data_IF_601316798055
#
_entry.id   IF_601316798055
#
_cell.length_a   1.000
_cell.length_b   1.000
_cell.length_c   1.000
_cell.angle_alpha   90.00
_cell.angle_beta   90.00
_cell.angle_gamma   90.00
#
_symmetry.space_group_name_H-M   'P 1'
#
loop_
_entity.id
_entity.type
_entity.pdbx_description
1 polymer ?
#
# COMPACT_ATOMS: atom_id res chain seq x y z
N UNK A 1 -16.32 9.74 22.60
CA UNK A 1 -15.85 10.93 23.35
C UNK A 1 -15.16 10.27 24.12
N UNK A 2 -13.95 9.72 24.16
CA UNK A 2 -13.14 9.40 25.54
C UNK A 2 -11.62 9.80 24.77
N UNK A 3 -10.78 9.88 25.80
CA UNK A 3 -9.13 10.66 25.47
C UNK A 3 -8.67 9.26 26.17
N UNK A 4 -7.47 9.39 25.43
CA UNK A 4 -6.64 8.45 25.64
C UNK A 4 -5.77 9.05 27.21
N UNK A 5 -5.51 8.80 28.45
CA UNK A 5 -4.42 9.38 29.39
C UNK A 5 -3.36 8.63 29.46
N UNK A 6 -1.84 8.78 29.04
CA UNK A 6 -0.83 8.10 29.48
C UNK A 6 -0.19 7.65 30.89
N UNK A 7 0.12 6.82 31.51
CA UNK A 7 0.19 6.20 32.71
C UNK A 7 1.21 7.30 33.22
N UNK A 8 1.00 7.66 34.47
CA UNK A 8 1.89 8.66 35.58
C UNK A 8 3.13 8.00 35.77
N UNK A 9 4.46 8.50 35.81
CA UNK A 9 5.21 8.35 36.17
C UNK A 9 5.84 9.02 37.58
N UNK A 10 6.20 8.71 38.87
CA UNK A 10 6.21 9.49 39.93
C UNK A 10 7.45 10.91 39.32
N UNK A 11 6.75 11.50 40.06
CA UNK A 11 6.67 13.22 40.33
C UNK A 11 8.55 13.31 41.02
N UNK A 12 9.51 13.63 40.28
CA UNK A 12 10.75 14.62 40.71
C UNK A 12 10.54 15.59 39.78
N UNK A 13 10.50 16.50 40.38
CA UNK A 13 10.48 17.78 39.87
C UNK A 13 10.81 18.39 38.57
N UNK A 14 9.78 18.59 37.52
CA UNK A 14 10.67 19.19 36.40
C UNK A 14 9.55 21.25 36.39
N UNK A 15 10.12 21.80 36.69
CA UNK A 15 9.75 23.34 36.49
C UNK A 15 8.47 23.08 35.97
N UNK A 16 7.74 24.38 36.28
CA UNK A 16 6.42 24.72 36.17
C UNK A 16 5.99 25.37 34.20
N UNK A 17 7.39 24.59 33.44
CA UNK A 17 6.89 25.37 32.05
C UNK A 17 5.92 24.83 30.99
N UNK A 18 5.30 23.58 31.42
CA UNK A 18 3.94 22.63 30.87
C UNK A 18 2.77 23.31 31.03
N UNK A 19 2.62 24.34 31.68
CA UNK A 19 1.25 25.40 32.27
C UNK A 19 1.36 26.30 31.19
N UNK A 20 2.22 27.40 30.55
CA UNK A 20 2.63 28.20 29.78
C UNK A 20 2.45 27.37 27.83
N UNK A 21 2.21 26.50 27.88
CA UNK A 21 1.96 25.90 26.85
C UNK A 21 0.50 25.75 25.89
N UNK A 22 -0.68 25.68 26.84
CA UNK A 22 -1.91 26.32 26.43
C UNK A 22 -2.64 27.67 26.05
N UNK A 23 -1.88 28.98 26.90
CA UNK A 23 -2.19 30.27 26.61
C UNK A 23 -0.77 31.02 25.66
N UNK A 24 0.19 30.37 25.14
CA UNK A 24 1.11 31.11 25.08
C UNK A 24 0.24 31.10 22.67
N UNK A 25 -0.58 31.09 22.79
CA UNK A 25 -1.50 30.80 21.28
C UNK A 25 -1.68 32.08 21.21
N UNK A 26 -0.87 32.66 20.13
CA UNK A 26 -1.30 33.93 19.46
C UNK A 26 -1.22 35.46 20.75
N UNK A 27 -1.11 34.84 21.99
CA UNK A 27 -0.88 36.50 22.30
C UNK A 27 0.29 37.26 21.83
N UNK A 28 0.39 38.30 21.40
CA UNK A 28 1.51 39.25 20.89
C UNK A 28 2.23 39.95 21.63
N UNK A 29 2.68 39.37 22.82
CA UNK A 29 3.51 39.70 24.17
C UNK A 29 5.05 38.61 24.33
N UNK A 30 6.09 39.16 24.11
CA UNK A 30 7.43 38.64 24.99
C UNK A 30 7.87 37.73 24.03
N UNK A 31 7.46 37.77 22.52
CA UNK A 31 8.44 37.04 21.45
C UNK A 31 9.75 37.59 21.53
N UNK A 32 10.72 37.14 21.17
CA UNK A 32 12.46 37.10 20.96
C UNK A 32 12.23 36.55 19.46
N UNK A 33 11.47 36.69 18.21
CA UNK A 33 12.07 36.55 16.96
C UNK A 33 10.79 36.98 15.89
N UNK A 34 11.72 37.56 15.62
CA UNK A 34 10.84 37.83 13.80
C UNK A 34 11.35 37.40 12.64
N UNK A 35 9.97 36.39 12.07
CA UNK A 35 10.32 35.59 10.57
C UNK A 35 9.56 35.86 9.93
N UNK A 36 9.96 36.48 8.50
CA UNK A 36 10.09 37.00 7.27
C UNK A 36 10.22 35.47 6.48
N UNK A 37 8.83 35.17 5.77
CA UNK A 37 7.92 34.11 4.96
C UNK A 37 7.97 34.59 3.62
N UNK A 38 7.83 33.72 2.73
CA UNK A 38 7.84 33.92 1.19
C UNK A 38 8.39 34.89 0.71
N UNK A 39 8.20 35.33 -0.52
CA UNK A 39 9.35 36.08 -1.62
C UNK A 39 8.26 37.17 -2.15
N UNK A 40 8.70 38.07 -2.74
CA UNK A 40 8.03 39.39 -3.08
C UNK A 40 6.81 38.92 -3.94
N UNK A 41 5.34 39.08 -4.20
CA UNK A 41 5.02 40.94 -3.02
C UNK A 41 4.36 39.71 -2.50
N UNK A 42 4.57 38.38 -2.00
CA UNK A 42 3.54 37.51 -1.12
C UNK A 42 4.72 37.68 -0.09
N UNK A 43 5.11 38.34 1.11
CA UNK A 43 6.23 37.55 2.14
C UNK A 43 5.07 38.27 3.45
N UNK A 44 4.96 37.41 4.74
CA UNK A 44 4.02 37.76 5.51
C UNK A 44 5.25 37.64 6.58
N UNK A 45 5.03 38.15 7.99
CA UNK A 45 5.72 38.21 9.10
C UNK A 45 5.26 37.60 10.25
N UNK A 46 5.68 36.83 10.64
CA UNK A 46 5.33 36.00 11.90
C UNK A 46 6.09 36.61 12.91
N UNK A 47 5.37 36.24 14.48
CA UNK A 47 6.78 36.66 15.62
C UNK A 47 6.50 35.17 16.12
N UNK A 48 7.73 35.14 17.12
CA UNK A 48 7.87 33.91 17.49
C UNK A 48 8.56 33.51 18.57
N UNK A 49 8.82 32.71 19.68
CA UNK A 49 9.66 32.50 20.62
C UNK A 49 10.69 31.06 20.38
N UNK A 50 11.91 31.85 20.11
CA UNK A 50 13.20 30.80 19.65
C UNK A 50 13.50 29.59 20.50
N UNK A 51 13.00 29.60 21.55
CA UNK A 51 13.01 28.69 22.57
C UNK A 51 12.21 27.44 22.20
N UNK A 52 10.81 27.92 21.69
CA UNK A 52 9.56 26.89 21.39
C UNK A 52 10.10 26.29 20.01
N UNK A 53 10.59 26.86 19.38
CA UNK A 53 11.07 26.42 17.58
C UNK A 53 12.67 25.11 18.17
N UNK A 54 13.49 25.77 18.92
CA UNK A 54 14.11 25.35 18.60
C UNK A 54 14.01 23.56 19.69
N UNK A 55 13.38 23.34 20.57
CA UNK A 55 13.10 22.60 20.87
C UNK A 55 12.35 21.68 20.22
N UNK A 56 11.30 21.80 19.28
CA UNK A 56 10.68 21.01 18.36
C UNK A 56 11.56 20.40 17.23
N UNK A 57 12.48 20.91 16.70
CA UNK A 57 13.63 20.43 15.57
C UNK A 57 14.75 21.08 16.05
N UNK A 58 15.74 19.54 15.57
CA UNK A 58 17.14 20.06 15.30
C UNK A 58 17.57 20.99 13.96
N UNK A 59 16.57 21.55 13.00
CA UNK A 59 16.64 22.37 11.93
C UNK A 59 16.98 23.58 13.32
N UNK A 60 15.79 23.90 13.43
CA UNK A 60 15.36 25.11 14.11
C UNK A 60 16.75 25.27 15.37
N UNK A 61 17.43 24.37 16.38
CA UNK A 61 18.17 24.17 17.16
C UNK A 61 19.55 24.71 16.18
N UNK A 62 20.30 24.20 15.36
CA UNK A 62 20.93 24.73 14.33
C UNK A 62 21.03 26.01 13.60
N UNK A 63 20.06 26.19 13.15
CA UNK A 63 19.49 27.30 12.61
C UNK A 63 19.61 28.89 13.17
N UNK A 64 19.22 28.80 15.24
CA UNK A 64 19.13 29.33 15.80
C UNK A 64 19.81 29.44 16.58
N UNK A 65 21.39 28.56 16.79
CA UNK A 65 22.47 28.84 17.32
C UNK A 65 23.02 30.21 17.13
N UNK A 66 23.90 30.50 18.40
CA UNK A 66 24.78 31.86 18.10
C UNK A 66 25.36 32.21 16.87
N UNK A 67 26.07 30.80 16.85
CA UNK A 67 26.85 31.46 15.22
C UNK A 67 25.78 31.86 13.91
N UNK A 68 24.56 31.60 14.22
CA UNK A 68 23.98 31.91 12.64
C UNK A 68 23.02 33.05 12.68
N UNK A 69 22.35 33.33 14.42
CA UNK A 69 21.76 33.99 14.65
C UNK A 69 22.44 35.62 14.29
N UNK A 70 20.61 35.96 13.17
CA UNK A 70 20.92 37.40 13.34
C UNK A 70 20.17 38.49 14.19
N UNK A 71 20.58 39.46 14.28
CA UNK A 71 19.86 40.56 15.47
C UNK A 71 19.76 41.81 15.07
N UNK A 72 18.59 42.11 14.88
CA UNK A 72 17.79 43.21 14.77
C UNK A 72 17.05 44.05 15.92
N UNK A 73 17.30 44.86 16.42
CA UNK A 73 16.41 45.78 17.32
C UNK A 73 16.44 44.82 18.54
N UNK A 74 17.48 44.41 18.99
CA UNK A 74 17.18 42.78 19.96
C UNK A 74 16.55 42.03 19.83
N UNK A 75 15.52 41.43 18.73
CA UNK A 75 15.28 40.33 18.13
C UNK A 75 15.68 39.80 16.98
N UNK A 76 15.73 38.12 17.43
CA UNK A 76 15.82 37.23 16.28
C UNK A 76 15.29 37.42 14.90
N UNK A 77 15.76 38.11 14.03
CA UNK A 77 15.30 37.88 12.29
C UNK A 77 16.05 36.42 11.50
N UNK A 78 15.03 35.88 11.61
CA UNK A 78 14.39 34.84 10.65
C UNK A 78 14.15 34.83 9.39
N UNK A 79 14.50 34.39 8.16
CA UNK A 79 13.72 34.44 6.88
C UNK A 79 13.59 33.13 5.93
N UNK A 80 12.72 32.62 5.44
CA UNK A 80 12.30 31.77 4.91
C UNK A 80 11.13 31.70 3.62
N UNK A 81 12.18 32.70 2.69
CA UNK A 81 11.13 33.09 1.20
C UNK A 81 11.13 31.58 0.57
N UNK A 82 11.41 30.43 0.84
CA UNK A 82 11.31 29.29 -0.30
C UNK A 82 9.99 28.75 0.21
N UNK A 83 9.15 29.30 1.18
CA UNK A 83 7.68 28.47 1.69
C UNK A 83 6.96 29.89 1.80
N UNK A 84 5.75 29.25 1.02
CA UNK A 84 4.13 30.48 1.20
C UNK A 84 4.15 30.29 2.75
N UNK A 85 3.85 31.73 3.03
CA UNK A 85 2.99 32.03 3.93
C UNK A 85 1.52 31.51 5.09
N UNK A 86 1.10 30.46 3.96
CA UNK A 86 0.17 29.46 4.54
C UNK A 86 0.71 28.22 4.86
N UNK A 87 1.97 27.53 4.16
CA UNK A 87 2.76 26.62 4.54
C UNK A 87 3.22 26.83 5.94
N UNK A 88 3.54 27.91 5.87
CA UNK A 88 4.65 27.78 7.44
C UNK A 88 3.59 28.48 8.44
N UNK A 89 2.26 29.12 8.56
CA UNK A 89 1.72 28.74 9.21
C UNK A 89 0.76 27.79 9.94
N UNK A 90 1.33 26.48 9.27
CA UNK A 90 0.74 25.13 9.86
C UNK A 90 1.93 24.75 10.20
N UNK A 91 2.87 24.75 9.66
CA UNK A 91 4.24 24.77 11.21
C UNK A 91 4.69 25.21 12.19
N UNK A 92 4.46 26.58 11.33
CA UNK A 92 4.01 27.29 13.35
C UNK A 92 3.56 26.87 14.26
N UNK A 93 2.08 26.54 13.80
CA UNK A 93 0.68 26.14 14.84
C UNK A 93 1.07 25.05 15.08
N UNK A 94 1.99 23.91 14.61
CA UNK A 94 2.13 22.69 15.00
C UNK A 94 3.53 22.57 15.87
N UNK A 95 4.33 23.39 15.40
CA UNK A 95 5.43 23.67 16.62
C UNK A 95 4.83 24.02 17.83
N UNK A 96 3.71 25.24 18.20
CA UNK A 96 3.33 25.44 19.36
C UNK A 96 2.42 24.30 20.12
N UNK A 97 1.58 23.82 19.00
CA UNK A 97 0.42 23.36 19.67
C UNK A 97 0.63 21.54 19.72
N UNK A 98 1.52 20.70 18.74
CA UNK A 98 1.75 19.62 18.22
C UNK A 98 0.57 19.27 17.09
N UNK A 99 -0.21 20.14 17.09
CA UNK A 99 -1.39 19.86 16.33
C UNK A 99 -1.32 20.54 14.67
N UNK A 100 -1.47 20.01 13.25
CA UNK A 100 -1.96 20.11 12.05
C UNK A 100 -3.08 20.09 11.55
N UNK A 101 -3.91 21.20 11.33
CA UNK A 101 -5.11 21.03 10.49
C UNK A 101 -4.83 20.84 9.05
N UNK A 102 -5.85 19.84 7.70
CA UNK A 102 -4.91 19.31 6.65
C UNK A 102 -6.70 19.12 6.14
N UNK A 103 -7.57 19.67 6.64
CA UNK A 103 -8.80 20.16 5.90
C UNK A 103 -9.18 20.77 4.94
N UNK A 104 -9.43 20.78 3.95
CA UNK A 104 -9.73 21.65 2.92
C UNK A 104 -8.42 21.91 2.24
N UNK A 105 -7.64 21.57 2.59
CA UNK A 105 -6.35 21.77 1.59
C UNK A 105 -6.34 21.21 0.12
N UNK A 106 -5.62 20.91 -0.81
CA UNK A 106 -5.76 20.62 -1.62
C UNK A 106 -4.51 20.19 -1.84
N UNK A 107 -4.07 19.05 -2.98
CA UNK A 107 -3.04 17.83 -3.00
C UNK A 107 -1.70 19.02 -3.19
N UNK A 108 -1.78 20.07 -3.99
CA UNK A 108 -0.36 20.60 -3.80
C UNK A 108 0.25 21.32 -2.65
N UNK A 109 -1.04 22.05 -1.83
CA UNK A 109 -0.57 23.01 -0.62
C UNK A 109 -0.01 21.63 0.15
N UNK A 110 -0.33 20.06 0.11
CA UNK A 110 -0.06 19.62 1.37
C UNK A 110 1.26 18.63 1.02
N UNK A 111 1.83 18.75 -0.79
CA UNK A 111 3.09 18.57 -1.20
C UNK A 111 4.03 19.27 -0.39
N UNK A 112 3.82 20.73 -0.68
CA UNK A 112 4.20 21.92 -0.24
C UNK A 112 4.92 21.82 1.55
N UNK A 113 3.70 21.37 1.98
CA UNK A 113 3.72 21.27 3.49
C UNK A 113 4.58 20.08 3.60
N UNK A 114 4.10 18.98 2.95
CA UNK A 114 5.20 17.58 3.41
C UNK A 114 7.14 18.25 3.21
N UNK A 115 7.62 18.85 2.21
CA UNK A 115 8.71 19.59 1.95
C UNK A 115 8.90 20.53 3.07
N UNK A 116 8.28 21.25 3.35
CA UNK A 116 8.97 21.56 3.92
C UNK A 116 9.00 21.72 5.50
N UNK A 117 7.77 20.06 6.10
CA UNK A 117 8.12 19.81 7.49
C UNK A 117 9.52 18.74 7.21
N UNK A 118 9.73 17.97 6.30
CA UNK A 118 11.13 17.33 5.79
C UNK A 118 12.23 18.28 5.46
N UNK A 119 12.20 20.08 5.30
CA UNK A 119 13.71 20.20 5.90
C UNK A 119 13.66 20.63 6.93
N UNK A 120 12.71 20.78 7.62
CA UNK A 120 12.53 21.84 9.06
C UNK A 120 12.82 20.37 10.03
N UNK A 121 12.94 19.03 9.39
CA UNK A 121 13.50 17.90 10.49
C UNK A 121 12.01 17.94 11.49
N UNK A 122 10.98 18.40 10.95
CA UNK A 122 9.91 17.95 11.69
C UNK A 122 9.25 16.21 11.86
N UNK A 123 9.62 15.79 12.00
CA UNK A 123 9.70 14.01 11.68
C UNK A 123 8.14 13.51 12.50
N UNK A 124 7.77 14.13 13.41
CA UNK A 124 6.29 13.90 13.40
C UNK A 124 4.98 14.25 12.49
N UNK A 125 5.49 15.38 12.04
CA UNK A 125 4.42 16.12 11.37
C UNK A 125 4.84 15.63 9.70
N UNK A 126 5.43 15.13 9.56
CA UNK A 126 6.19 14.50 8.80
C UNK A 126 5.55 13.36 8.25
N UNK A 127 5.08 12.39 9.55
CA UNK A 127 4.46 11.46 9.32
C UNK A 127 2.85 11.30 9.31
N UNK A 128 2.52 11.91 10.19
CA UNK A 128 1.57 12.95 10.22
C UNK A 128 0.26 12.88 9.01
N UNK A 129 1.39 14.00 8.07
CA UNK A 129 1.09 14.31 7.16
C UNK A 129 0.92 13.28 5.88
N UNK A 130 1.79 12.43 5.73
CA UNK A 130 2.07 11.11 5.08
C UNK A 130 0.46 10.08 5.18
N UNK A 131 0.94 9.71 6.04
CA UNK A 131 -0.73 9.29 7.11
C UNK A 131 -1.99 9.55 6.33
N UNK A 132 -1.90 10.83 6.78
CA UNK A 132 -3.42 11.52 6.34
C UNK A 132 -3.70 11.97 4.51
N UNK A 133 -2.26 12.18 4.17
CA UNK A 133 -2.57 12.50 2.86
C UNK A 133 -2.81 10.79 1.79
N UNK A 134 -2.12 9.88 2.09
CA UNK A 134 -2.72 9.12 1.48
C UNK A 134 -4.00 8.11 1.52
N UNK A 135 -4.62 8.83 2.57
CA UNK A 135 -5.91 8.21 2.66
C UNK A 135 -6.67 9.18 2.35
N UNK A 136 -6.79 10.33 2.47
CA UNK A 136 -7.73 11.19 2.60
C UNK A 136 -8.26 11.94 0.78
N UNK A 137 -6.73 11.88 0.08
CA UNK A 137 -7.09 12.33 -1.08
C UNK A 137 -6.49 11.19 -2.03
N UNK A 138 -6.69 9.99 -2.07
CA UNK A 138 -6.36 9.17 -2.86
C UNK A 138 -7.00 9.44 -4.38
N UNK A 139 -7.91 10.23 -4.43
CA UNK A 139 -8.49 10.11 -6.01
C UNK A 139 -7.34 10.83 -6.71
N UNK A 140 -6.86 12.22 -6.24
CA UNK A 140 -5.76 13.50 -6.13
C UNK A 140 -5.13 12.56 -6.44
N UNK A 141 -4.21 11.35 -5.42
CA UNK A 141 -3.26 10.59 -5.85
C UNK A 141 -2.93 9.75 -7.16
N UNK A 142 -4.39 9.08 -7.69
CA UNK A 142 -4.21 8.60 -8.70
C UNK A 142 -4.24 8.84 -9.76
N UNK A 143 -4.52 10.25 -10.15
CA UNK A 143 -4.32 11.20 -11.07
C UNK A 143 -3.23 11.99 -11.26
N UNK A 144 -2.56 11.93 -9.97
CA UNK A 144 -1.20 12.14 -10.12
C UNK A 144 0.26 11.48 -10.17
N UNK A 145 0.07 9.86 -10.15
CA UNK A 145 0.40 9.28 -9.69
C UNK A 145 2.23 8.58 -9.78
N UNK A 146 2.12 9.12 -11.29
CA UNK A 146 3.58 9.04 -12.21
C UNK A 146 4.83 10.33 -11.46
N UNK A 147 3.81 11.32 -11.22
CA UNK A 147 4.34 12.67 -10.70
C UNK A 147 4.68 12.81 -9.71
N UNK A 148 4.09 12.06 -8.55
CA UNK A 148 3.69 12.25 -7.59
C UNK A 148 4.91 11.01 -6.37
N UNK A 149 5.06 9.66 -7.82
CA UNK A 149 5.83 8.58 -7.63
C UNK A 149 7.39 9.21 -7.97
N UNK A 150 7.68 10.32 -8.58
CA UNK A 150 9.06 10.45 -8.93
C UNK A 150 9.49 11.62 -8.24
N UNK A 151 8.84 12.28 -7.37
CA UNK A 151 8.66 12.94 -6.69
C UNK A 151 9.37 12.39 -5.64
N UNK A 152 8.34 11.71 -4.86
CA UNK A 152 8.59 11.41 -3.67
C UNK A 152 9.87 10.05 -3.66
N UNK A 153 10.27 9.74 -4.33
CA UNK A 153 11.23 9.20 -4.55
C UNK A 153 12.88 9.93 -4.81
N UNK A 154 12.76 11.47 -4.59
CA UNK A 154 13.69 12.26 -4.38
C UNK A 154 14.11 12.53 -3.12
N UNK A 155 13.18 11.91 -2.11
CA UNK A 155 12.72 11.66 -0.53
C UNK A 155 12.75 10.69 0.31
N UNK A 156 13.74 10.40 0.75
CA UNK A 156 14.15 9.07 1.32
C UNK A 156 12.89 8.83 2.82
N UNK A 157 13.06 9.96 3.97
CA UNK A 157 11.71 9.97 4.65
C UNK A 157 10.10 9.70 4.24
N UNK A 158 9.82 10.19 2.57
CA UNK A 158 8.43 10.04 2.16
C UNK A 158 8.13 8.22 2.02
N UNK A 159 8.60 7.58 3.03
CA UNK A 159 8.78 6.03 2.56
C UNK A 159 7.12 5.76 2.25
N UNK A 160 6.12 6.59 3.14
CA UNK A 160 4.69 6.17 3.29
C UNK A 160 3.97 6.54 1.83
N UNK A 161 4.39 7.55 1.37
CA UNK A 161 3.60 8.02 0.17
C UNK A 161 4.49 7.72 -1.27
N UNK A 162 5.63 6.83 -1.08
CA UNK A 162 6.49 6.39 -2.10
C UNK A 162 5.76 4.99 -2.21
N UNK A 163 5.41 4.13 -0.92
CA UNK A 163 4.36 2.43 -1.07
C UNK A 163 3.11 2.77 -1.79
N UNK A 164 2.39 4.06 -1.05
CA UNK A 164 0.78 3.90 -1.65
C UNK A 164 1.15 4.50 -3.46
N UNK A 165 2.30 5.20 -3.89
CA UNK A 165 2.52 5.27 -5.17
C UNK A 165 2.62 3.72 -6.05
N UNK A 166 3.75 3.43 -5.75
CA UNK A 166 4.08 1.83 -6.01
C UNK A 166 2.68 1.32 -6.07
N UNK A 167 2.33 1.07 -5.20
CA UNK A 167 0.71 0.25 -5.14
C UNK A 167 -0.27 0.52 -5.85
N UNK A 168 -0.70 2.21 -5.76
CA UNK A 168 -1.57 2.34 -6.99
C UNK A 168 -1.16 1.77 -8.40
N UNK A 169 0.29 2.00 -9.00
CA UNK A 169 0.71 1.43 -9.88
C UNK A 169 1.11 0.22 -10.05
N UNK A 170 1.00 -0.76 -9.27
CA UNK A 170 0.86 -2.16 -8.98
C UNK A 170 -0.45 -2.91 -9.26
N UNK A 171 -1.56 -2.35 -8.74
CA UNK A 171 -2.69 -2.76 -8.95
C UNK A 171 -3.11 -2.72 -10.42
N UNK A 172 -2.94 -0.80 -10.79
CA UNK A 172 -3.45 -1.11 -11.80
C UNK A 172 -2.13 -0.47 -13.19
N UNK A 173 -1.57 -1.29 -13.71
CA UNK A 173 -0.06 -0.74 -14.18
C UNK A 173 -0.41 -0.19 -15.64
N UNK A 174 -1.60 0.19 -16.16
CA UNK A 174 -1.84 0.64 -17.00
C UNK A 174 -1.84 2.27 -16.93
N UNK A 175 -1.99 2.63 -15.94
CA UNK A 175 -1.17 3.87 -14.98
C UNK A 175 0.21 4.53 -15.35
N UNK A 176 0.93 3.44 -15.74
CA UNK A 176 2.52 3.71 -16.45
C UNK A 176 2.59 3.30 -17.84
N UNK A 177 2.62 1.99 -17.72
CA UNK A 177 2.85 1.84 -19.36
C UNK A 177 1.85 1.84 -21.05
N UNK A 178 0.45 2.60 -20.55
CA UNK A 178 0.16 3.10 -21.33
C UNK A 178 0.20 4.65 -20.84
N UNK A 179 1.03 5.53 -20.46
CA UNK A 179 0.76 6.86 -19.95
C UNK A 179 1.73 7.18 -21.28
N UNK A 180 1.56 8.40 -21.83
CA UNK A 180 2.41 9.08 -22.58
C UNK A 180 4.18 8.98 -22.05
N UNK A 181 3.95 9.36 -20.31
CA UNK A 181 5.24 9.89 -19.27
C UNK A 181 5.75 8.70 -19.76
N UNK A 182 5.58 7.02 -19.81
CA UNK A 182 6.57 6.17 -19.95
C UNK A 182 7.82 6.30 -20.23
N UNK A 183 7.97 6.77 -21.25
CA UNK A 183 9.51 6.83 -22.24
C UNK A 183 10.30 7.95 -21.23
N UNK A 184 9.90 8.20 -20.50
CA UNK A 184 10.52 9.19 -19.87
C UNK A 184 10.64 8.85 -18.08
N UNK A 185 10.03 8.25 -17.66
CA UNK A 185 9.89 7.21 -15.88
C UNK A 185 11.36 7.40 -15.72
N UNK A 186 11.40 7.32 -14.42
CA UNK A 186 12.77 7.04 -13.69
C UNK A 186 13.53 5.66 -13.75
N UNK A 187 14.32 5.39 -14.51
CA UNK A 187 15.04 3.86 -14.84
C UNK A 187 14.74 3.19 -13.48
N UNK A 188 15.19 3.36 -12.45
CA UNK A 188 15.35 2.80 -10.81
C UNK A 188 14.13 2.62 -10.20
N UNK A 189 13.15 3.45 -10.05
CA UNK A 189 11.70 3.34 -10.00
C UNK A 189 11.18 2.27 -10.89
N UNK A 190 11.45 2.03 -12.45
CA UNK A 190 10.79 0.68 -13.13
C UNK A 190 11.29 -0.27 -12.78
N UNK A 191 12.63 -0.49 -12.39
CA UNK A 191 13.44 -1.15 -11.89
C UNK A 191 12.85 -2.09 -10.68
N UNK A 192 12.81 -0.47 -9.86
CA UNK A 192 11.63 -1.44 -8.38
C UNK A 192 10.43 -1.98 -8.73
N UNK A 193 9.59 -1.28 -9.42
CA UNK A 193 8.44 -2.13 -9.98
C UNK A 193 8.48 -3.22 -9.80
N UNK A 194 9.21 -3.58 -11.71
CA UNK A 194 9.60 -4.97 -11.83
C UNK A 194 9.84 -6.23 -10.82
N UNK A 195 10.85 -5.56 -9.59
CA UNK A 195 10.95 -6.75 -8.69
C UNK A 195 9.41 -7.12 -7.72
N UNK A 196 8.71 -6.38 -7.88
CA UNK A 196 7.39 -6.54 -6.81
C UNK A 196 6.55 -7.56 -7.99
N UNK A 197 6.01 -8.67 -6.89
CA UNK A 197 5.32 -9.46 -7.19
C UNK A 197 4.34 -9.17 -7.23
N UNK A 198 3.37 -7.74 -6.63
CA UNK A 198 2.13 -8.08 -6.52
C UNK A 198 1.60 -6.82 -7.94
N UNK A 199 2.64 -6.76 -9.22
CA UNK A 199 2.69 -5.97 -9.75
C UNK A 199 1.82 -6.85 -11.02
N UNK A 200 0.27 -6.11 -11.46
CA UNK A 200 -0.76 -6.58 -11.31
C UNK A 200 -0.86 -7.01 -13.44
N UNK A 201 -0.02 -7.70 -13.90
CA UNK A 201 0.25 -7.73 -15.55
C UNK A 201 0.61 -9.30 -16.08
N UNK A 202 0.39 -9.63 -17.23
CA UNK A 202 0.69 -10.39 -17.50
C UNK A 202 2.26 -10.38 -17.94
N UNK A 203 2.77 -11.85 -17.89
CA UNK A 203 4.54 -11.65 -18.09
C UNK A 203 4.68 -11.58 -19.55
N UNK A 204 3.98 -12.13 -20.29
CA UNK A 204 4.15 -11.66 -21.72
C UNK A 204 3.93 -10.18 -22.31
N UNK A 205 2.73 -9.62 -21.61
CA UNK A 205 2.62 -8.37 -21.74
C UNK A 205 3.73 -7.29 -21.40
N UNK A 206 4.47 -7.28 -20.24
CA UNK A 206 5.64 -7.07 -19.38
C UNK A 206 6.27 -6.97 -20.02
N UNK A 207 7.01 -8.20 -20.79
CA UNK A 207 8.13 -8.01 -21.83
C UNK A 207 7.72 -7.18 -22.78
N UNK A 208 6.90 -7.09 -23.48
CA UNK A 208 6.46 -6.08 -24.79
C UNK A 208 6.88 -4.46 -24.35
N UNK A 209 6.42 -4.66 -22.94
CA UNK A 209 6.42 -2.72 -22.56
C UNK A 209 7.81 -2.80 -22.74
N UNK A 210 8.21 -3.87 -22.15
CA UNK A 210 10.36 -3.78 -21.64
C UNK A 210 11.08 -3.69 -22.75
N UNK A 211 10.62 -4.50 -24.13
CA UNK A 211 10.78 -4.18 -25.43
C UNK A 211 10.88 -2.70 -26.03
N UNK A 212 9.20 -2.35 -26.11
CA UNK A 212 8.95 -0.98 -26.04
C UNK A 212 9.30 0.31 -25.71
N UNK A 213 10.28 -0.12 -23.91
CA UNK A 213 11.29 0.98 -23.67
C UNK A 213 12.30 0.93 -24.24
N UNK A 214 13.37 -0.18 -24.45
CA UNK A 214 14.55 -0.49 -24.71
C UNK A 214 14.71 0.16 -26.02
N UNK A 215 13.52 0.12 -26.90
CA UNK A 215 13.10 0.92 -28.45
C UNK A 215 13.04 2.50 -28.32
N UNK A 216 12.31 2.90 -27.37
CA UNK A 216 11.95 4.54 -27.13
C UNK A 216 13.05 4.69 -26.41
N UNK A 217 14.14 4.76 -25.38
CA UNK A 217 15.35 4.85 -24.79
C UNK A 217 16.29 5.27 -26.30
N UNK A 218 16.39 4.65 -27.53
CA UNK A 218 17.33 4.45 -28.31
C UNK A 218 16.56 5.14 -29.95
N UNK A 219 16.51 6.01 -30.39
CA UNK A 219 14.98 7.14 -31.15
C UNK A 219 15.60 6.32 -32.64
N UNK A 220 16.90 6.16 -32.74
CA UNK A 220 17.24 5.85 -34.33
C UNK A 220 17.06 4.39 -34.53
N UNK A 221 16.80 3.51 -33.76
CA UNK A 221 16.50 2.31 -33.62
C UNK A 221 15.34 1.75 -34.29
N UNK A 222 15.18 1.25 -35.01
CA UNK A 222 14.06 0.32 -36.24
C UNK A 222 13.63 -0.29 -34.93
N UNK A 223 12.00 0.20 -35.43
CA UNK A 223 10.71 -1.08 -34.94
C UNK A 223 10.95 -2.11 -35.45
N UNK A 224 11.37 -2.71 -35.96
CA UNK A 224 11.33 -4.21 -36.86
C UNK A 224 12.64 -4.78 -36.05
N UNK A 225 13.07 -5.43 -35.23
CA UNK A 225 14.07 -6.15 -34.64
C UNK A 225 15.10 -7.05 -36.39
N UNK A 226 13.99 -7.52 -37.18
CA UNK A 226 14.82 -7.82 -38.41
C UNK A 226 15.95 -7.12 -39.12
N UNK A 227 15.72 -5.97 -38.99
CA UNK A 227 16.83 -4.50 -39.70
C UNK A 227 17.59 -4.19 -38.72
N UNK A 228 17.60 -4.36 -37.49
CA UNK A 228 18.48 -4.16 -36.24
C UNK A 228 20.15 -4.39 -36.86
N UNK A 229 21.15 -3.38 -37.13
CA UNK A 229 22.60 -3.98 -36.86
C UNK A 229 23.17 -3.98 -35.32
N UNK A 230 24.11 -4.33 -35.46
CA UNK A 230 24.62 -5.06 -34.30
C UNK A 230 25.07 -3.97 -33.21
N UNK A 231 24.92 -2.80 -33.96
CA UNK A 231 25.02 -1.61 -33.21
C UNK A 231 24.02 -1.49 -32.45
N UNK A 232 22.60 -1.36 -33.24
CA UNK A 232 21.33 -1.06 -33.00
C UNK A 232 20.75 -2.43 -31.61
N UNK A 233 21.28 -3.54 -31.78
CA UNK A 233 20.86 -4.68 -30.64
C UNK A 233 21.73 -4.08 -29.57
N UNK A 234 23.33 -3.82 -29.75
CA UNK A 234 24.15 -3.51 -28.09
C UNK A 234 23.39 -2.13 -27.86
N UNK A 235 22.66 -1.24 -28.58
CA UNK A 235 22.55 0.02 -27.87
C UNK A 235 20.98 -0.77 -26.63
N UNK A 236 19.84 -1.28 -27.40
CA UNK A 236 18.58 -2.01 -26.66
C UNK A 236 18.99 -2.71 -25.46
N UNK A 237 20.31 -3.85 -26.25
CA UNK A 237 20.56 -4.46 -25.01
C UNK A 237 21.09 -3.65 -23.42
N UNK A 238 21.69 -2.94 -23.92
CA UNK A 238 22.15 -1.71 -22.63
C UNK A 238 21.06 -1.02 -21.88
N UNK A 239 19.95 -0.75 -22.74
CA UNK A 239 19.16 -0.36 -22.25
C UNK A 239 18.01 -0.92 -21.36
N UNK A 240 17.74 -2.44 -21.52
CA UNK A 240 17.01 -3.46 -20.78
C UNK A 240 17.79 -4.62 -20.22
N UNK A 241 18.73 -5.01 -20.48
CA UNK A 241 19.83 -5.76 -19.43
C UNK A 241 19.49 -5.60 -18.17
N UNK A 242 18.82 -4.86 -17.36
CA UNK A 242 18.87 -4.60 -16.06
C UNK A 242 17.87 -5.22 -15.63
N UNK A 243 16.97 -5.12 -16.71
CA UNK A 243 15.24 -5.32 -16.98
C UNK A 243 15.17 -6.93 -16.76
N UNK A 244 15.60 -7.35 -17.77
CA UNK A 244 15.61 -8.76 -18.00
C UNK A 244 15.85 -10.10 -16.74
N UNK A 245 16.33 -9.71 -15.79
CA UNK A 245 15.72 -11.00 -14.66
C UNK A 245 15.07 -10.75 -14.44
N UNK A 246 14.05 -9.68 -14.28
CA UNK A 246 12.61 -9.56 -13.82
C UNK A 246 11.31 -10.15 -14.50
N UNK A 247 11.66 -10.18 -15.23
CA UNK A 247 10.67 -11.16 -16.08
C UNK A 247 10.95 -12.61 -16.20
N UNK A 248 9.33 -13.08 -16.01
CA UNK A 248 9.41 -14.37 -15.23
C UNK A 248 8.60 -15.36 -16.72
N UNK A 249 9.86 -15.64 -17.45
CA UNK A 249 9.58 -16.18 -19.19
C UNK A 249 9.42 -17.78 -18.75
N UNK A 250 9.66 -18.09 -17.46
CA UNK A 250 9.12 -19.30 -17.27
C UNK A 250 7.15 -19.58 -16.90
N UNK A 251 6.51 -18.51 -16.75
CA UNK A 251 5.37 -18.61 -16.76
C UNK A 251 4.48 -18.07 -18.15
N UNK A 252 5.33 -17.68 -18.87
CA UNK A 252 4.68 -17.72 -20.47
C UNK A 252 4.41 -18.88 -21.11
N UNK A 253 3.41 -18.94 -21.90
CA UNK A 253 2.89 -20.26 -22.52
C UNK A 253 4.32 -20.73 -23.84
N UNK A 254 4.77 -21.75 -24.71
CA UNK A 254 5.04 -21.39 -25.94
C UNK A 254 4.68 -21.15 -26.64
N UNK A 255 3.63 -21.05 -27.07
CA UNK A 255 3.06 -20.23 -28.06
C UNK A 255 3.34 -18.50 -27.82
N UNK A 256 3.09 -17.91 -26.96
CA UNK A 256 3.78 -16.44 -26.42
C UNK A 256 4.92 -16.54 -26.76
N UNK A 257 6.30 -17.20 -26.01
CA UNK A 257 7.34 -17.27 -26.34
C UNK A 257 7.96 -17.17 -27.74
N UNK A 258 7.62 -17.96 -28.64
CA UNK A 258 7.25 -17.87 -30.32
C UNK A 258 7.09 -16.56 -30.40
N UNK A 259 5.99 -16.11 -30.60
CA UNK A 259 5.90 -14.97 -31.14
C UNK A 259 5.94 -14.12 -30.53
N UNK A 260 6.32 -13.52 -29.36
CA UNK A 260 6.26 -12.54 -28.68
C UNK A 260 8.51 -12.07 -27.96
N UNK A 261 8.91 -13.41 -27.57
CA UNK A 261 10.26 -13.23 -27.15
C UNK A 261 11.25 -13.58 -27.86
N UNK A 262 10.92 -14.76 -29.12
CA UNK A 262 11.75 -15.25 -30.19
C UNK A 262 12.54 -14.03 -30.44
N UNK A 263 11.50 -13.19 -31.26
CA UNK A 263 11.64 -12.01 -31.99
C UNK A 263 13.17 -11.11 -31.38
N UNK A 264 13.34 -11.56 -30.71
CA UNK A 264 14.01 -10.18 -29.73
C UNK A 264 14.70 -11.20 -28.84
N UNK A 265 15.11 -12.39 -29.63
CA UNK A 265 16.16 -13.34 -28.56
C UNK A 265 17.97 -13.08 -28.33
N UNK A 266 18.49 -12.05 -29.68
CA UNK A 266 19.61 -11.37 -29.91
C UNK A 266 19.83 -10.53 -28.35
N UNK A 267 18.57 -10.15 -27.77
CA UNK A 267 18.83 -9.22 -26.44
C UNK A 267 18.76 -10.11 -25.28
N UNK A 268 18.51 -11.26 -24.94
CA UNK A 268 18.52 -11.96 -23.89
C UNK A 268 20.06 -12.77 -23.99
N UNK A 269 20.92 -12.72 -22.55
CA UNK A 269 21.79 -13.31 -22.47
C UNK A 269 21.32 -14.96 -22.74
N UNK A 270 22.79 -15.47 -23.40
CA UNK A 270 22.69 -16.78 -23.63
C UNK A 270 21.98 -17.99 -22.64
N UNK A 271 22.80 -17.43 -21.08
CA UNK A 271 22.74 -18.44 -20.41
C UNK A 271 21.04 -18.42 -19.76
N UNK A 272 20.07 -17.33 -19.70
CA UNK A 272 18.96 -16.79 -20.11
C UNK A 272 18.30 -17.79 -20.99
N UNK A 273 18.30 -17.57 -21.86
CA UNK A 273 17.92 -18.11 -23.12
C UNK A 273 17.91 -19.60 -23.26
N UNK A 274 18.92 -20.60 -23.22
CA UNK A 274 19.04 -21.61 -22.96
C UNK A 274 18.38 -22.43 -22.23
N UNK A 275 18.57 -21.70 -20.86
CA UNK A 275 17.65 -21.86 -19.41
C UNK A 275 16.21 -22.45 -20.28
N UNK A 276 15.72 -21.19 -20.85
CA UNK A 276 14.42 -21.32 -21.23
C UNK A 276 14.02 -22.02 -22.33
N UNK A 277 14.83 -22.53 -22.86
CA UNK A 277 14.41 -23.48 -23.99
C UNK A 277 14.96 -24.69 -23.89
N UNK A 278 15.66 -24.80 -22.41
CA UNK A 278 15.60 -26.13 -21.76
C UNK A 278 14.11 -26.57 -21.43
N UNK A 279 13.92 -25.50 -20.61
CA UNK A 279 12.03 -25.38 -19.76
C UNK A 279 11.19 -25.76 -21.15
N UNK A 280 10.99 -25.20 -21.99
CA UNK A 280 10.11 -25.85 -23.39
C UNK A 280 10.59 -27.33 -23.59
N UNK A 281 11.77 -27.44 -23.82
CA UNK A 281 12.32 -28.68 -25.16
C UNK A 281 12.31 -29.76 -24.00
N UNK A 282 11.85 -29.87 -22.71
CA UNK A 282 12.47 -30.70 -21.66
C UNK A 282 11.81 -30.43 -20.01
N UNK A 283 10.55 -30.69 -20.29
CA UNK A 283 9.35 -30.23 -19.60
C UNK A 283 10.03 -31.19 -18.04
N UNK A 284 10.15 -32.11 -18.27
CA UNK A 284 10.27 -33.28 -17.46
C UNK A 284 11.57 -32.62 -15.88
N UNK A 285 12.43 -31.56 -16.70
CA UNK A 285 12.91 -31.08 -15.79
C UNK A 285 12.61 -29.41 -15.08
N UNK A 286 12.45 -30.06 -13.40
CA UNK A 286 11.37 -28.83 -12.52
C UNK A 286 12.23 -27.46 -12.62
N UNK A 287 11.88 -26.41 -13.53
CA UNK A 287 12.41 -25.10 -12.61
C UNK A 287 11.65 -24.93 -11.72
N UNK A 288 12.23 -24.11 -10.68
CA UNK A 288 11.42 -23.23 -9.68
C UNK A 288 10.60 -22.21 -10.28
N UNK A 289 9.25 -22.13 -10.69
CA UNK A 289 8.43 -21.29 -11.14
C UNK A 289 8.26 -19.98 -10.00
N UNK A 290 9.40 -18.69 -10.28
CA UNK A 290 8.95 -17.48 -9.63
C UNK A 290 6.83 -17.62 -9.41
N UNK A 291 6.49 -16.98 -8.42
CA UNK A 291 4.90 -16.54 -8.91
C UNK A 291 4.61 -16.53 -10.12
N UNK A 292 3.14 -16.37 -10.80
CA UNK A 292 3.11 -15.88 -12.06
C UNK A 292 2.24 -14.02 -11.54
N UNK A 293 2.37 -13.11 -12.22
CA UNK A 293 2.32 -12.04 -12.06
C UNK A 293 0.78 -12.26 -13.15
N UNK A 294 0.00 -11.10 -12.69
CA UNK A 294 -1.42 -10.55 -13.29
C UNK A 294 -2.99 -12.06 -12.93
N UNK A 295 -2.28 -13.12 -12.57
CA UNK A 295 -3.15 -14.37 -12.10
C UNK A 295 -3.69 -14.37 -10.78
N UNK A 296 -4.35 -13.25 -10.76
CA UNK A 296 -4.68 -12.81 -8.85
C UNK A 296 -4.53 -12.87 -7.46
N UNK A 297 -2.91 -13.27 -8.03
CA UNK A 297 -2.19 -13.63 -6.69
C UNK A 297 -1.55 -11.97 -6.72
N UNK A 298 -1.87 -11.07 -6.37
CA UNK A 298 -1.55 -9.91 -6.31
C UNK A 298 -1.51 -9.53 -5.06
N UNK A 299 -2.20 -10.40 -3.75
CA UNK A 299 -2.29 -10.04 -2.73
C UNK A 299 -0.99 -10.04 -2.03
N UNK A 300 -1.49 -8.95 -0.94
CA UNK A 300 0.25 -8.54 0.47
C UNK A 300 0.00 -9.16 1.28
N UNK A 301 -1.01 -10.18 1.55
CA UNK A 301 -1.43 -11.16 2.63
C UNK A 301 -0.88 -12.26 2.42
N UNK A 302 -1.46 -13.32 1.14
CA UNK A 302 -1.33 -13.97 1.06
C UNK A 302 -0.72 -14.75 -0.35
N UNK A 303 0.70 -15.67 -0.55
CA UNK A 303 1.19 -16.61 -1.40
C UNK A 303 0.27 -17.69 -1.73
N UNK A 304 0.99 -18.51 -2.57
CA UNK A 304 0.27 -19.70 -3.43
C UNK A 304 0.58 -20.51 -2.30
N UNK A 305 1.60 -20.76 -1.74
CA UNK A 305 1.52 -21.46 -0.43
C UNK A 305 -0.38 -21.48 0.52
N UNK A 306 -0.36 -20.49 0.36
CA UNK A 306 -2.20 -20.27 1.14
C UNK A 306 -3.11 -20.18 -0.26
N UNK A 307 -3.04 -20.36 -1.38
CA UNK A 307 -3.57 -20.42 -2.36
C UNK A 307 -3.75 -22.07 -2.38
N UNK A 308 -3.05 -22.93 -2.50
CA UNK A 308 -3.20 -24.20 -2.60
C UNK A 308 -4.80 -24.83 -1.20
N UNK A 309 -4.28 -24.37 -0.11
CA UNK A 309 -5.07 -25.06 1.11
C UNK A 309 -6.21 -24.15 0.89
N UNK A 310 -6.60 -22.84 0.47
CA UNK A 310 -7.77 -22.29 -0.24
C UNK A 310 -8.53 -23.22 -1.29
N UNK A 311 -8.11 -22.93 -2.39
CA UNK A 311 -8.26 -24.14 -3.30
C UNK A 311 -8.71 -25.13 -3.06
N UNK A 312 -7.73 -26.28 -1.88
CA UNK A 312 -8.34 -27.46 -1.64
C UNK A 312 -9.60 -26.93 -1.05
N UNK A 313 -9.83 -26.60 -0.01
CA UNK A 313 -11.03 -26.24 1.00
C UNK A 313 -12.15 -25.95 0.38
N UNK A 314 -11.96 -24.79 -0.64
CA UNK A 314 -13.41 -24.77 -1.70
C UNK A 314 -13.82 -26.06 -2.54
N UNK A 315 -13.14 -26.89 -2.96
CA UNK A 315 -13.32 -28.33 -3.15
C UNK A 315 -13.75 -29.45 -2.47
N UNK A 316 -13.57 -29.29 -1.43
CA UNK A 316 -13.49 -30.18 -0.07
C UNK A 316 -12.54 -31.01 -0.37
N UNK A 317 -11.36 -30.73 -1.08
CA UNK A 317 -10.70 -31.94 -1.40
C UNK A 317 -9.35 -31.32 -0.86
N UNK A 318 -8.44 -32.37 -0.91
CA UNK A 318 -6.67 -32.14 -0.45
C UNK A 318 -6.26 -30.62 -1.30
N UNK A 319 -5.06 -30.11 -0.67
CA UNK A 319 -4.71 -28.93 -1.61
C UNK A 319 -3.85 -29.30 -2.54
N UNK A 320 -4.52 -28.35 -3.66
CA UNK A 320 -3.54 -28.44 -5.12
C UNK A 320 -1.78 -28.41 -5.28
N UNK A 321 -1.81 -28.65 -6.65
CA UNK A 321 -0.13 -28.54 -6.87
C UNK A 321 -0.09 -27.13 -7.60
N UNK A 322 0.37 -26.02 -7.01
CA UNK A 322 0.63 -24.31 -7.23
C UNK A 322 0.40 -24.21 -8.80
N UNK A 323 0.97 -25.04 -9.12
CA UNK A 323 0.97 -25.43 -10.99
C UNK A 323 -0.06 -25.93 -11.75
N UNK A 324 -1.38 -26.13 -10.91
CA UNK A 324 -2.84 -26.51 -11.09
C UNK A 324 -3.73 -26.08 -10.28
N UNK A 325 -3.55 -24.70 -9.73
CA UNK A 325 -4.64 -24.50 -9.01
C UNK A 325 -5.78 -23.99 -9.92
N UNK A 326 -6.96 -24.72 -9.71
CA UNK A 326 -8.30 -24.26 -10.23
C UNK A 326 -8.94 -23.07 -10.29
N UNK A 327 -9.08 -22.27 -9.80
CA UNK A 327 -9.27 -20.84 -9.78
C UNK A 327 -8.16 -20.04 -10.04
N UNK A 328 -8.57 -18.49 -10.31
CA UNK A 328 -8.49 -17.49 -10.35
C UNK A 328 -8.91 -16.57 -8.94
N UNK A 329 -8.09 -15.58 -8.30
CA UNK A 329 -8.45 -14.67 -7.75
C UNK A 329 -8.42 -12.73 -7.59
N UNK A 330 -9.96 -12.69 -8.43
CA UNK A 330 -9.75 -11.25 -8.75
C UNK A 330 -9.77 -10.52 -7.23
N UNK A 331 -8.64 -9.26 -7.03
CA UNK A 331 -8.77 -8.59 -5.92
C UNK A 331 -9.78 -7.41 -6.19
N UNK A 332 -10.99 -7.34 -5.37
CA UNK A 332 -11.81 -6.54 -5.41
C UNK A 332 -11.92 -5.52 -4.06
N UNK A 333 -11.16 -5.68 -3.21
CA UNK A 333 -10.89 -4.60 -2.09
C UNK A 333 -9.85 -4.90 -1.51
N UNK A 334 -8.87 -3.82 -1.06
CA UNK A 334 -7.70 -3.59 0.00
C UNK A 334 -7.95 -2.69 1.03
N UNK A 335 -7.60 -3.27 2.22
CA UNK A 335 -8.25 -1.88 3.08
C UNK A 335 -7.01 -0.96 2.84
N UNK A 336 -5.84 -1.07 2.87
CA UNK A 336 -4.51 0.49 2.37
C UNK A 336 -5.45 0.93 0.95
N UNK A 337 -6.27 0.73 0.06
CA UNK A 337 -6.59 0.93 -1.19
C UNK A 337 -8.35 1.81 -0.66
N UNK A 338 -8.96 1.05 -0.48
CA UNK A 338 -10.46 1.05 -0.36
C UNK A 338 -11.32 1.29 1.10
N UNK A 339 -10.25 1.46 2.36
CA UNK A 339 -10.63 1.70 3.69
C UNK A 339 -10.82 0.06 3.99
N UNK A 340 -11.35 0.31 5.46
CA UNK A 340 -11.33 -0.68 6.28
C UNK A 340 -12.59 -0.88 6.85
N UNK A 341 -13.80 -0.04 6.00
CA UNK A 341 -15.11 -0.43 6.90
C UNK A 341 -15.88 -0.86 6.33
N UNK A 342 -16.74 -1.24 6.76
CA UNK A 342 -18.14 -2.61 6.10
C UNK A 342 -18.73 -1.83 4.66
N UNK A 343 -18.83 -0.76 5.25
CA UNK A 343 -19.48 0.35 4.20
C UNK A 343 -18.83 0.44 2.63
N UNK A 344 -17.53 0.19 2.79
CA UNK A 344 -16.69 0.22 1.54
C UNK A 344 -16.88 -1.17 0.93
N UNK A 345 -16.51 -2.36 1.70
CA UNK A 345 -16.65 -3.68 1.81
C UNK A 345 -18.16 -4.09 0.90
N UNK A 346 -19.45 -3.50 1.59
CA UNK A 346 -20.58 -3.34 0.97
C UNK A 346 -21.09 -2.75 -0.07
N UNK A 347 -20.13 -1.28 -0.58
CA UNK A 347 -20.06 -0.82 -1.94
C UNK A 347 -19.43 -1.20 -2.75
N UNK A 348 -18.07 -2.62 -2.88
CA UNK A 348 -17.33 -3.27 -3.90
C UNK A 348 -17.69 -4.53 -4.30
N UNK A 349 -18.67 -5.02 -3.08
CA UNK A 349 -18.58 -6.74 -2.71
C UNK A 349 -19.97 -7.34 -2.98
N UNK A 350 -21.01 -6.34 -2.65
CA UNK A 350 -22.61 -6.80 -2.87
C UNK A 350 -22.36 -7.13 -3.98
N UNK A 351 -23.47 -8.09 -4.52
CA UNK A 351 -24.49 -8.87 -5.70
C UNK A 351 -22.57 -9.68 -6.21
N UNK A 352 -21.81 -9.23 -5.65
CA UNK A 352 -20.45 -10.95 -6.02
C UNK A 352 -20.86 -12.06 -5.69
N UNK A 353 -20.69 -12.84 -6.46
CA UNK A 353 -20.66 -14.21 -6.07
C UNK A 353 -19.14 -15.02 -5.79
N UNK A 354 -19.17 -15.96 -4.67
CA UNK A 354 -17.71 -16.69 -4.61
C UNK A 354 -16.53 -15.80 -4.47
N UNK A 355 -16.76 -15.53 -2.69
CA UNK A 355 -16.02 -14.42 -2.39
C UNK A 355 -15.00 -14.68 -1.61
N UNK A 356 -13.75 -14.46 -1.45
CA UNK A 356 -13.14 -14.52 0.35
C UNK A 356 -12.57 -13.62 0.91
N UNK A 357 -12.62 -13.87 1.68
CA UNK A 357 -12.09 -12.38 2.88
C UNK A 357 -11.17 -12.78 3.68
N UNK A 358 -9.66 -11.88 3.44
CA UNK A 358 -8.50 -12.55 4.30
C UNK A 358 -7.77 -11.18 4.96
N UNK A 359 -7.81 -11.46 6.18
CA UNK A 359 -6.92 -10.18 7.11
C UNK A 359 -6.04 -10.55 7.76
N UNK A 360 -5.22 -9.75 8.40
CA UNK A 360 -4.06 -9.84 9.40
C UNK A 360 -4.57 -9.13 10.60
N UNK A 361 -4.18 -9.56 11.42
CA UNK A 361 -4.45 -9.18 12.75
C UNK A 361 -3.47 -8.05 13.21
N UNK A 362 -3.62 -7.31 14.07
CA UNK A 362 -2.75 -6.36 14.13
C UNK A 362 -1.32 -7.20 15.22
N UNK A 363 -0.62 -6.68 15.11
CA UNK A 363 0.40 -7.05 15.70
C UNK A 363 0.67 -7.92 15.95
N UNK A 364 0.49 -9.39 14.91
CA UNK A 364 0.98 -10.43 14.77
C UNK A 364 0.78 -10.84 13.64
N UNK A 365 1.52 -12.04 13.41
CA UNK A 365 1.53 -12.44 11.86
C UNK A 365 0.02 -13.52 11.38
N UNK A 366 -1.21 -13.58 12.23
CA UNK A 366 -1.76 -14.16 12.47
C UNK A 366 -2.62 -13.44 11.10
N UNK A 367 -2.80 -14.64 10.01
CA UNK A 367 -3.97 -13.98 9.22
C UNK A 367 -5.17 -14.96 9.23
N UNK A 368 -6.26 -14.41 9.72
CA UNK A 368 -7.90 -14.74 9.41
C UNK A 368 -8.73 -14.69 8.24
N UNK A 369 -9.62 -15.38 7.52
CA UNK A 369 -10.67 -15.20 6.67
C UNK A 369 -11.61 -16.23 6.82
N UNK A 370 -12.56 -16.01 5.35
CA UNK A 370 -14.06 -16.20 5.38
C UNK A 370 -14.19 -16.79 4.04
N UNK A 371 -14.81 -17.55 3.66
CA UNK A 371 -15.10 -17.92 2.22
C UNK A 371 -16.58 -18.38 2.05
N UNK A 372 -17.27 -17.11 1.38
CA UNK A 372 -18.98 -17.14 1.00
C UNK A 372 -18.78 -17.03 -0.36
N UNK A 373 -19.63 -18.85 -0.44
CA UNK A 373 -20.06 -19.12 -1.60
C UNK A 373 -21.40 -18.05 -2.49
N UNK A 374 -22.00 -17.53 -1.51
CA UNK A 374 -23.00 -16.91 -2.09
C UNK A 374 -23.12 -15.83 -2.64
N UNK A 375 -23.67 -15.07 -3.11
CA UNK A 375 -23.93 -13.18 -2.92
C UNK A 375 -23.47 -12.59 -1.87
N UNK A 376 -23.02 -11.83 -2.24
CA UNK A 376 -22.85 -10.70 -0.35
C UNK A 376 -24.55 -9.46 -0.89
N UNK A 377 -24.86 -9.66 0.25
CA UNK A 377 -26.06 -8.69 0.19
C UNK A 377 -26.56 -8.24 1.76
N UNK A 378 -26.44 -6.41 1.64
CA UNK A 378 -26.62 -5.95 2.80
C UNK A 378 -28.25 -6.27 3.47
N UNK A 379 -28.95 -6.94 3.01
CA UNK A 379 -30.18 -7.33 3.37
C UNK A 379 -30.94 -8.82 3.83
N UNK A 380 -29.57 -10.01 3.52
CA UNK A 380 -30.10 -11.11 3.69
C UNK A 380 -29.29 -12.24 4.12
N UNK A 381 -29.46 -12.85 5.08
CA UNK A 381 -28.71 -14.11 5.68
C UNK A 381 -28.05 -15.33 4.65
N UNK A 382 -27.40 -15.68 4.76
CA UNK A 382 -26.76 -16.90 3.62
C UNK A 382 -27.00 -18.24 4.21
N UNK A 383 -27.53 -18.88 2.97
CA UNK A 383 -27.83 -20.18 3.68
C UNK A 383 -26.91 -20.90 2.64
N UNK A 384 -26.10 -22.01 3.16
CA UNK A 384 -25.18 -22.69 2.72
C UNK A 384 -24.65 -23.86 3.32
N UNK A 385 -23.68 -25.02 2.84
CA UNK A 385 -23.12 -25.65 3.83
C UNK A 385 -21.29 -25.49 2.96
N UNK A 386 -21.48 -24.60 1.92
CA UNK A 386 -20.07 -24.36 1.14
C UNK A 386 -19.29 -23.52 2.09
N UNK A 387 -19.78 -22.71 3.10
CA UNK A 387 -19.01 -21.80 3.24
C UNK A 387 -17.72 -22.48 4.58
N UNK A 388 -16.62 -21.85 4.81
CA UNK A 388 -15.90 -22.25 5.58
C UNK A 388 -15.18 -20.65 5.88
N UNK A 389 -14.69 -20.71 7.27
CA UNK A 389 -13.52 -19.76 7.96
C UNK A 389 -12.40 -20.21 8.38
N UNK A 390 -11.02 -19.84 8.43
CA UNK A 390 -10.10 -20.28 8.18
C UNK A 390 -8.77 -19.56 8.89
N UNK A 391 -7.58 -20.34 9.61
CA UNK A 391 -6.26 -19.49 10.01
C UNK A 391 -5.69 -19.95 9.12
N UNK A 392 -4.31 -18.96 9.20
CA UNK A 392 -3.16 -19.15 9.45
C UNK A 392 -2.04 -18.61 10.34
N UNK A 393 -1.92 -19.00 11.67
CA UNK A 393 -1.35 -18.61 12.92
C UNK A 393 -0.35 -17.80 12.81
N UNK A 394 0.83 -18.21 12.02
CA UNK A 394 2.08 -17.66 11.70
C UNK A 394 1.90 -17.05 10.54
N UNK A 395 1.26 -16.94 9.88
CA UNK A 395 1.15 -15.94 8.60
C UNK A 395 1.69 -16.89 7.47
N UNK A 396 2.07 -18.34 7.89
CA UNK A 396 2.73 -19.57 6.97
C UNK A 396 1.61 -20.46 6.91
N UNK A 397 1.53 -21.07 5.73
CA UNK A 397 0.87 -22.15 5.39
C UNK A 397 1.18 -23.39 6.10
N UNK A 398 1.76 -23.78 6.99
CA UNK A 398 2.16 -24.61 8.18
C UNK A 398 1.08 -24.70 9.04
N UNK A 399 0.31 -26.14 8.86
CA UNK A 399 -1.01 -26.74 9.93
C UNK A 399 -2.33 -25.18 10.04
N UNK A 400 -2.35 -25.40 8.56
CA UNK A 400 -3.57 -24.55 8.51
C UNK A 400 -4.97 -25.01 9.11
N UNK A 401 -5.61 -24.07 9.41
CA UNK A 401 -6.91 -24.10 10.49
C UNK A 401 -8.27 -23.85 9.45
N UNK A 402 -9.04 -24.79 9.57
CA UNK A 402 -10.44 -24.25 7.96
C UNK A 402 -11.44 -25.07 9.58
N UNK A 403 -12.93 -24.63 8.84
CA UNK A 403 -13.68 -24.76 9.73
C UNK A 403 -15.19 -24.44 8.75
N UNK A 404 -15.64 -25.51 8.59
CA UNK A 404 -17.17 -25.32 7.93
C UNK A 404 -18.21 -25.61 8.87
N UNK A 405 -18.75 -24.27 7.77
CA UNK A 405 -20.34 -24.45 8.56
C UNK A 405 -20.88 -25.64 9.07
N UNK A 406 -21.54 -25.69 10.58
CA UNK A 406 -21.80 -27.12 10.92
C UNK A 406 -23.31 -27.34 10.15
N UNK A 407 -23.75 -28.55 9.79
CA UNK A 407 -24.71 -28.96 8.98
C UNK A 407 -26.47 -28.60 9.93
N UNK A 408 -26.39 -28.54 11.01
CA UNK A 408 -26.98 -27.68 12.16
C UNK A 408 -27.38 -26.29 11.69
N UNK A 409 -26.51 -25.66 11.50
CA UNK A 409 -26.55 -24.25 11.44
C UNK A 409 -26.29 -23.57 9.54
N UNK A 410 -26.50 -24.19 8.93
CA UNK A 410 -26.40 -24.28 7.59
C UNK A 410 -26.94 -22.87 6.94
N UNK A 411 -28.01 -21.98 7.88
CA UNK A 411 -29.17 -20.83 7.28
C UNK A 411 -28.14 -19.95 8.34
N UNK A 412 -27.37 -19.73 9.06
CA UNK A 412 -26.43 -18.97 9.63
C UNK A 412 -25.05 -18.60 9.02
N UNK A 413 -24.49 -19.49 8.01
CA UNK A 413 -23.51 -19.17 7.46
C UNK A 413 -22.95 -17.90 6.77
N UNK A 414 -23.66 -17.15 6.50
CA UNK A 414 -23.58 -15.77 7.12
C UNK A 414 -24.89 -15.44 7.40
N UNK A 415 -24.67 -14.26 8.40
CA UNK A 415 -25.90 -14.26 9.82
C UNK A 415 -25.39 -12.98 9.81
N UNK A 416 -26.68 -12.38 9.72
CA UNK A 416 -26.94 -10.71 10.09
C UNK A 416 -27.66 -10.89 10.99
N UNK A 417 -27.83 -9.68 12.48
CA UNK A 417 -28.56 -9.61 13.30
C UNK A 417 -29.40 -8.41 12.89
N UNK A 418 -30.68 -8.36 13.08
CA UNK A 418 -31.74 -7.10 12.42
C UNK A 418 -31.54 -5.85 12.57
N UNK A 419 -30.03 -5.20 13.54
CA UNK A 419 -29.60 -3.93 13.26
C UNK A 419 -28.07 -4.01 12.98
N UNK A 420 -27.62 -5.15 12.57
CA UNK A 420 -26.56 -4.90 11.89
C UNK A 420 -25.86 -4.60 10.26
N UNK A 421 -26.26 -3.48 10.38
CA UNK A 421 -26.00 -2.69 8.83
C UNK A 421 -24.53 -2.49 8.67
N UNK A 422 -23.77 -2.35 9.46
CA UNK A 422 -22.09 -2.34 9.36
C UNK A 422 -21.68 -3.32 9.37
N UNK A 423 -21.66 -5.09 9.22
CA UNK A 423 -21.00 -5.89 9.53
C UNK A 423 -21.03 -6.87 8.74
N UNK A 424 -19.56 -7.55 8.65
CA UNK A 424 -19.46 -8.91 7.69
C UNK A 424 -19.33 -9.92 8.57
N UNK A 425 -20.29 -10.81 8.63
CA UNK A 425 -20.27 -11.85 9.70
C UNK A 425 -20.47 -13.26 8.81
N UNK A 426 -19.30 -13.95 9.08
CA UNK A 426 -19.37 -14.99 9.08
C UNK A 426 -20.14 -16.29 10.59
N UNK A 427 -21.00 -17.19 10.02
CA UNK A 427 -21.80 -17.59 11.63
C UNK A 427 -22.18 -16.64 11.82
N UNK A 428 -22.76 -16.77 13.22
CA UNK A 428 -23.82 -15.88 14.16
C UNK A 428 -22.57 -16.10 15.36
N UNK A 429 -21.66 -14.33 14.44
CA UNK A 429 -20.37 -14.04 15.65
C UNK A 429 -19.39 -15.08 15.29
N UNK A 430 -18.99 -16.06 14.43
CA UNK A 430 -17.28 -17.09 14.24
C UNK A 430 -16.38 -16.43 14.15
N UNK A 431 -16.74 -15.32 12.96
CA UNK A 431 -16.08 -14.41 12.02
C UNK A 431 -16.36 -13.31 11.95
N UNK A 432 -16.32 -11.78 13.09
CA UNK A 432 -17.15 -11.00 12.86
C UNK A 432 -16.32 -9.76 13.06
N UNK A 433 -16.53 -8.99 12.03
CA UNK A 433 -15.72 -7.74 11.78
C UNK A 433 -16.97 -6.26 11.53
N UNK A 434 -16.68 -5.98 12.55
CA UNK A 434 -17.72 -4.41 12.98
C UNK A 434 -17.02 -3.09 12.68
N UNK A 435 -18.01 -2.34 11.72
CA UNK A 435 -17.93 -0.97 11.33
C UNK A 435 -16.34 -0.35 10.71
N UNK A 436 -15.54 -0.41 11.24
CA UNK A 436 -14.22 -0.38 10.91
C UNK A 436 -13.37 -0.89 11.28
N UNK A 437 -12.59 -1.96 10.69
CA UNK A 437 -12.13 -2.99 11.70
C UNK A 437 -10.67 -3.06 11.78
N UNK A 438 -10.02 -1.79 11.11
CA UNK A 438 -8.63 -1.31 11.92
C UNK A 438 -8.39 -0.54 13.54
N UNK A 439 -10.09 -0.38 14.18
CA UNK A 439 -10.62 0.25 15.16
C UNK A 439 -10.07 -0.56 16.39
N UNK A 440 -9.45 -0.55 17.51
CA UNK A 440 -9.67 -1.29 18.41
C UNK A 440 -10.91 -2.26 18.94
N UNK A 441 -10.44 -3.71 19.04
CA UNK A 441 -11.40 -4.13 19.49
C UNK A 441 -12.57 -4.49 18.64
N UNK A 442 -12.50 -4.25 17.39
CA UNK A 442 -13.81 -4.20 16.37
C UNK A 442 -14.29 -5.29 16.05
N UNK A 443 -12.92 -6.63 15.90
CA UNK A 443 -13.60 -7.90 15.16
C UNK A 443 -13.24 -8.70 16.25
N UNK A 444 -13.94 -9.87 16.17
CA UNK A 444 -13.93 -10.53 16.94
C UNK A 444 -14.06 -12.20 16.05
N UNK A 445 -13.13 -13.12 16.88
CA UNK A 445 -13.60 -14.76 16.42
C UNK A 445 -13.77 -15.87 17.97
N UNK A 446 -14.45 -16.52 17.17
CA UNK A 446 -15.30 -17.33 18.39
C UNK A 446 -15.92 -18.54 17.56
N UNK A 447 -16.38 -20.23 18.24
CA UNK A 447 -16.37 -21.13 17.92
C UNK A 447 -18.31 -21.04 18.30
N UNK A 448 -19.14 -20.59 16.88
CA UNK A 448 -20.36 -21.06 17.21
C UNK A 448 -21.41 -22.04 16.33
N UNK A 449 -21.11 -21.39 15.44
CA UNK A 449 -22.25 -21.87 13.59
C UNK A 449 -20.95 -23.22 13.23
N UNK A 450 -19.87 -22.59 13.03
CA UNK A 450 -18.88 -23.41 12.60
C UNK A 450 -18.13 -24.54 13.36
N UNK A 451 -17.67 -25.37 12.80
CA UNK A 451 -16.92 -26.35 13.35
C UNK A 451 -15.95 -26.69 14.62
N UNK A 452 -15.36 -25.77 14.44
CA UNK A 452 -13.70 -25.13 15.27
C UNK A 452 -13.62 -23.90 15.44
N UNK A 453 -12.93 -23.75 16.59
CA UNK A 453 -12.07 -22.11 17.02
C UNK A 453 -10.99 -21.96 15.63
N UNK A 454 -11.04 -20.70 14.68
CA UNK A 454 -10.02 -20.56 14.33
C UNK A 454 -9.28 -19.64 14.68
N UNK A 455 -9.06 -19.22 16.17
CA UNK A 455 -7.52 -18.68 17.17
C UNK A 455 -7.82 -18.90 18.31
N UNK A 456 -7.23 -19.41 18.52
CA UNK A 456 -6.88 -19.69 19.99
C UNK A 456 -7.12 -18.68 21.10
N UNK A 457 -6.72 -17.19 21.08
CA UNK A 457 -7.61 -15.87 22.02
C UNK A 457 -8.93 -15.70 21.37
N UNK A 458 -9.88 -15.52 22.70
CA UNK A 458 -10.82 -15.22 22.04
C UNK A 458 -11.09 -13.75 22.20
N UNK A 459 -9.88 -13.31 22.54
CA UNK A 459 -10.40 -11.31 23.12
C UNK A 459 -10.63 -10.99 21.50
N UNK A 460 -11.29 -9.72 21.25
CA UNK A 460 -11.26 -8.71 20.29
C UNK A 460 -10.05 -8.07 20.05
N UNK A 461 -10.13 -8.31 18.72
CA UNK A 461 -8.98 -7.48 17.69
C UNK A 461 -9.05 -6.26 16.83
N UNK A 462 -8.20 -5.81 16.39
CA UNK A 462 -8.18 -5.20 14.88
C UNK A 462 -7.26 -5.74 13.72
N UNK A 463 -7.60 -4.82 12.68
CA UNK A 463 -6.67 -5.69 11.63
C UNK A 463 -6.00 -4.63 11.21
N UNK A 464 -4.53 -4.73 10.86
CA UNK A 464 -3.34 -3.38 9.98
C UNK A 464 -3.69 -4.01 8.59
N UNK A 465 -4.19 -5.61 8.05
CA UNK A 465 -4.08 -5.66 6.69
C UNK A 465 -5.37 -6.32 6.15
N UNK A 466 -6.07 -5.38 5.44
CA UNK A 466 -7.69 -6.52 4.62
C UNK A 466 -7.57 -6.33 3.36
N UNK A 467 -8.12 -8.15 2.74
CA UNK A 467 -8.03 -8.12 0.89
C UNK A 467 -9.64 -8.91 1.29
N UNK A 468 -10.50 -8.68 -0.18
CA UNK A 468 -10.98 -9.21 -0.46
C UNK A 468 -11.10 -9.79 -2.30
N UNK A 469 -11.55 -11.33 -2.24
CA UNK A 469 -11.12 -11.82 -3.98
C UNK A 469 -12.17 -11.82 -4.23
N UNK A 470 -12.74 -12.00 -5.55
CA UNK A 470 -13.80 -12.71 -5.94
C UNK A 470 -12.81 -13.73 -6.77
N UNK A 471 -13.50 -15.08 -6.68
CA UNK A 471 -13.12 -16.35 -7.29
C UNK A 471 -13.53 -16.61 -8.58
N UNK A 472 -12.94 -17.11 -9.42
CA UNK A 472 -13.12 -17.40 -10.95
C UNK A 472 -12.73 -18.66 -11.16
N UNK A 473 -13.13 -19.39 -11.95
CA UNK A 473 -12.98 -20.85 -12.07
C UNK A 473 -11.87 -20.51 -13.56
N UNK A 474 -11.14 -20.97 -14.20
CA UNK A 474 -10.15 -21.19 -14.60
C UNK A 474 -10.83 -21.99 -16.39
N UNK A 475 -11.75 -22.53 -15.81
CA UNK A 475 -12.02 -24.16 -16.62
C UNK A 475 -14.10 -22.99 -17.32
N UNK A 476 -14.09 -21.70 -16.93
CA UNK A 476 -15.13 -21.40 -17.30
C UNK A 476 -14.94 -20.12 -18.26
#
# INVERSE_FOLDING_TARGET
MLTYSRPRIPHQRLPSLLHHRHHASLTNTDYDMIIYVGNEPSIRTFHAHSEILRNQSSYFLAALSSRWIQRENGMIIFRKPNISPEVFEVILNFCYTGQAKLQDKDGAFVIELLVSADEMILTSLTSYIQKNFTTAQLSWLQDNCLEITQFAFQYPSFQALQNVCLETICDNPSILFKSSKYSSFESTILLGLLQRNELNIYEVELWEHIIKWGINQNPNVSKDPKSWSARDIKAVENSIKEYIPYIRFYNMTQSEFQRYVWPYKCLIPIEIYDSIMTHFLMPFKRVQRLIPRGNGAQSRLINWDHLKYICGWIDQSNSYPIDKLPYRFELLMRGSRDGFTSESFHNLCDNIKGTIVIMKVSGTDELLGGYNPLTWNINTDGSTMNSFIFSFKNGQSNNPCVSYIQRKFFKNAIYKLNSDIEVINFGNGDLRLDCNFNESFSCSARKNSYEFNIRDDSSSFCVESFEVFKIINRNE
#
